data_IF_226663647794
#
_entry.id   IF_226663647794
#
_cell.length_a   1.000
_cell.length_b   1.000
_cell.length_c   1.000
_cell.angle_alpha   90.00
_cell.angle_beta   90.00
_cell.angle_gamma   90.00
#
_symmetry.space_group_name_H-M   'P 1'
#
loop_
_entity.id
_entity.type
_entity.pdbx_description
1 polymer ?
#
# COMPACT_ATOMS: atom_id res chain seq x y z
N UNK A 1 -2.02 13.07 -11.88
CA UNK A 1 -1.14 12.19 -12.66
C UNK A 1 -0.15 12.07 -11.32
N UNK A 2 0.15 10.66 -11.35
CA UNK A 2 1.21 10.21 -9.96
C UNK A 2 2.77 10.31 -10.74
N UNK A 3 3.58 11.04 -10.23
CA UNK A 3 4.57 11.81 -10.53
C UNK A 3 5.76 11.47 -9.08
N UNK A 4 6.99 10.91 -9.90
CA UNK A 4 8.17 10.80 -9.10
C UNK A 4 8.60 11.96 -8.62
N UNK A 5 8.78 12.09 -6.85
CA UNK A 5 9.11 13.24 -6.28
C UNK A 5 10.78 12.40 -5.11
N UNK A 6 11.95 12.75 -5.91
CA UNK A 6 12.84 12.63 -5.61
C UNK A 6 13.39 12.97 -4.41
N UNK A 7 12.99 14.12 -3.44
CA UNK A 7 13.19 14.79 -2.86
C UNK A 7 12.53 13.86 -1.13
N UNK A 8 11.16 13.21 -1.62
CA UNK A 8 10.31 12.19 -0.51
C UNK A 8 11.76 11.13 -0.29
N UNK A 9 12.49 10.70 -0.72
CA UNK A 9 13.67 9.22 -0.94
C UNK A 9 14.75 9.28 0.09
N UNK A 10 14.97 8.43 1.28
CA UNK A 10 15.60 8.68 1.94
C UNK A 10 16.90 8.21 0.83
N UNK A 11 18.45 8.54 1.88
CA UNK A 11 19.36 8.91 0.63
C UNK A 11 19.67 7.22 0.24
N UNK A 12 19.61 6.53 1.60
CA UNK A 12 20.04 5.10 1.21
C UNK A 12 19.14 4.38 0.48
N UNK A 13 18.34 5.06 -0.02
CA UNK A 13 17.43 3.99 -1.10
C UNK A 13 17.47 4.50 -2.57
N UNK A 14 17.64 5.75 -3.18
CA UNK A 14 17.97 6.80 -3.87
C UNK A 14 18.34 5.71 -5.45
N UNK A 15 19.27 5.04 -4.60
CA UNK A 15 20.24 4.36 -5.91
C UNK A 15 19.33 2.94 -6.31
N UNK A 16 18.69 1.96 -5.75
CA UNK A 16 18.04 1.04 -6.06
C UNK A 16 16.41 1.81 -6.57
N UNK A 17 16.02 2.70 -5.89
CA UNK A 17 14.99 3.12 -6.94
C UNK A 17 15.23 3.37 -7.86
N UNK A 18 16.98 4.71 -8.14
CA UNK A 18 17.08 4.86 -9.41
C UNK A 18 17.50 3.83 -10.65
N UNK A 19 17.88 2.62 -10.00
CA UNK A 19 18.15 1.24 -10.79
C UNK A 19 16.81 0.78 -11.08
N UNK A 20 15.61 0.48 -10.48
CA UNK A 20 14.79 0.01 -10.76
C UNK A 20 13.94 0.60 -11.65
N UNK A 21 13.35 2.57 -11.26
CA UNK A 21 13.47 3.19 -12.43
C UNK A 21 14.08 3.47 -13.75
N UNK A 22 15.30 3.08 -14.18
CA UNK A 22 15.82 2.73 -15.51
C UNK A 22 15.54 1.56 -16.30
N UNK A 23 15.41 -0.04 -15.60
CA UNK A 23 15.02 -0.85 -15.59
C UNK A 23 12.98 -1.06 -16.30
N UNK A 24 12.78 -0.29 -15.30
CA UNK A 24 11.18 -0.19 -15.82
C UNK A 24 10.42 1.07 -16.21
N UNK A 25 11.07 1.91 -16.19
CA UNK A 25 10.19 3.32 -16.75
C UNK A 25 9.05 3.60 -15.61
N UNK A 26 9.00 5.36 -15.26
CA UNK A 26 7.89 5.86 -14.53
C UNK A 26 6.50 4.88 -14.90
N UNK A 27 6.30 5.10 -15.79
CA UNK A 27 4.88 4.50 -16.56
C UNK A 27 4.59 3.06 -15.61
N UNK A 28 5.45 2.36 -16.28
CA UNK A 28 5.11 0.82 -15.47
C UNK A 28 4.95 1.01 -13.74
N UNK A 29 6.07 1.17 -13.30
CA UNK A 29 6.02 1.78 -12.25
C UNK A 29 4.30 1.99 -11.36
N UNK A 30 4.39 2.90 -12.03
CA UNK A 30 3.00 4.15 -11.69
C UNK A 30 1.60 2.89 -11.88
N UNK A 31 1.89 2.27 -12.92
CA UNK A 31 0.66 0.89 -13.07
C UNK A 31 0.66 -0.20 -11.82
N UNK A 32 2.10 -0.37 -11.52
CA UNK A 32 2.09 -1.31 -10.52
C UNK A 32 1.71 -1.08 -9.08
N UNK A 33 1.94 0.62 -8.67
CA UNK A 33 1.62 1.03 -7.52
C UNK A 33 -0.15 1.33 -7.70
N UNK A 34 -0.52 1.61 -8.73
CA UNK A 34 -1.81 1.79 -8.79
C UNK A 34 -2.89 0.73 -8.79
N UNK A 35 -2.09 -0.40 -9.44
CA UNK A 35 -2.63 -1.84 -9.17
C UNK A 35 -2.78 -2.39 -7.63
N UNK A 36 -1.51 -1.98 -7.02
CA UNK A 36 -1.95 -2.29 -5.72
C UNK A 36 -2.56 -1.69 -4.56
N UNK A 37 -3.09 -0.61 -4.86
CA UNK A 37 -4.20 0.17 -4.45
C UNK A 37 -5.69 -0.65 -5.02
N UNK A 38 -5.64 -0.70 -5.95
CA UNK A 38 -7.11 -0.90 -6.73
C UNK A 38 -7.41 -1.75 -6.86
N UNK A 39 -6.48 -2.93 -6.71
CA UNK A 39 -7.11 -4.75 -7.09
C UNK A 39 -6.69 -5.51 -5.83
N UNK A 40 -7.83 -6.23 -5.39
CA UNK A 40 -7.60 -7.08 -4.33
C UNK A 40 -6.70 -8.29 -5.00
N UNK A 41 -6.46 -8.15 -6.02
CA UNK A 41 -5.45 -9.62 -6.66
C UNK A 41 -4.02 -9.27 -6.44
N UNK A 42 -3.44 -8.04 -6.09
CA UNK A 42 -2.45 -7.52 -6.18
C UNK A 42 -1.98 -7.26 -5.35
N UNK A 43 -0.86 -8.10 -4.49
CA UNK A 43 -0.56 -7.30 -2.99
C UNK A 43 1.03 -6.66 -3.02
N UNK A 44 1.85 -6.90 -2.08
CA UNK A 44 3.04 -6.25 -1.73
C UNK A 44 3.88 -7.01 -2.62
N UNK A 45 3.94 -8.35 -2.52
CA UNK A 45 5.17 -9.56 -2.82
C UNK A 45 4.67 -9.24 -4.47
N UNK A 46 3.78 -9.48 -4.77
CA UNK A 46 3.45 -9.10 -6.43
C UNK A 46 4.17 -8.28 -6.88
N UNK A 47 3.66 -7.12 -6.33
CA UNK A 47 4.46 -5.73 -6.82
C UNK A 47 5.89 -6.04 -6.98
N UNK A 48 6.69 -6.49 -5.30
CA UNK A 48 8.14 -6.17 -4.87
C UNK A 48 8.61 -7.26 -6.09
N UNK A 49 7.75 -8.81 -6.80
CA UNK A 49 8.57 -9.55 -7.72
C UNK A 49 8.25 -9.10 -8.99
N UNK A 50 7.49 -8.48 -9.56
CA UNK A 50 7.19 -7.60 -10.49
C UNK A 50 8.19 -6.68 -10.86
N UNK A 51 8.72 -5.56 -10.02
CA UNK A 51 9.86 -4.55 -10.33
C UNK A 51 10.81 -4.91 -9.45
N UNK A 52 11.21 -6.30 -9.44
CA UNK A 52 12.72 -6.93 -8.82
C UNK A 52 13.19 -6.24 -7.65
N UNK A 53 12.48 -5.97 -6.60
CA UNK A 53 12.57 -5.51 -5.20
C UNK A 53 13.01 -5.99 -4.61
N UNK A 54 13.84 -6.30 -3.75
CA UNK A 54 14.95 -7.38 -2.89
C UNK A 54 14.14 -7.05 -1.04
N UNK A 55 14.03 -6.05 -1.09
CA UNK A 55 13.67 -4.91 0.07
C UNK A 55 12.67 -4.50 0.15
N UNK A 56 11.79 -4.60 0.68
CA UNK A 56 10.73 -4.16 1.52
C UNK A 56 10.60 -2.74 1.86
N UNK A 57 11.77 -2.41 2.76
CA UNK A 57 11.77 -0.80 2.66
C UNK A 57 11.78 -0.38 1.29
N UNK A 58 12.35 -0.48 0.64
CA UNK A 58 12.51 0.09 -1.05
C UNK A 58 11.06 0.00 -1.79
N UNK A 59 10.26 -0.88 -1.63
CA UNK A 59 9.48 -1.00 -1.98
C UNK A 59 8.10 0.44 -0.87
N UNK A 60 8.24 0.61 0.15
CA UNK A 60 7.51 1.81 0.70
C UNK A 60 8.34 2.79 0.40
N UNK A 61 9.50 2.75 0.41
CA UNK A 61 10.02 4.64 0.18
C UNK A 61 9.73 4.76 -1.14
N UNK A 62 9.44 3.73 -2.30
CA UNK A 62 9.06 4.28 -3.52
C UNK A 62 7.21 5.10 -3.69
N UNK A 63 6.55 4.26 -2.54
CA UNK A 63 5.19 3.89 -3.02
C UNK A 63 5.12 5.65 -2.25
N UNK A 64 5.67 6.11 -1.26
CA UNK A 64 6.02 7.54 -0.85
C UNK A 64 6.76 8.61 -1.93
N UNK A 65 7.50 7.96 -2.74
CA UNK A 65 8.10 8.76 -4.09
C UNK A 65 6.91 9.18 -5.29
N UNK A 66 6.55 8.23 -5.54
CA UNK A 66 5.50 8.08 -6.22
C UNK A 66 4.19 8.72 -6.35
N UNK A 67 3.61 9.13 -5.27
CA UNK A 67 3.09 10.18 -4.12
C UNK A 67 1.09 9.21 -5.15
N UNK A 68 0.80 8.31 -5.77
CA UNK A 68 0.18 7.25 -6.22
C UNK A 68 -1.60 7.79 -5.81
N UNK A 69 -2.53 8.70 -6.23
CA UNK A 69 -3.66 8.38 -5.60
C UNK A 69 -4.24 7.60 -4.86
N UNK A 70 -4.62 7.32 -4.17
CA UNK A 70 -5.37 6.25 -3.42
C UNK A 70 -6.83 6.12 -3.43
N UNK A 71 -7.36 4.88 -3.65
CA UNK A 71 -8.89 4.89 -3.86
C UNK A 71 -9.45 5.61 -2.40
N UNK A 72 -10.38 6.22 -2.38
CA UNK A 72 -11.50 6.82 -1.77
C UNK A 72 -11.47 5.49 -0.07
N UNK A 73 -10.70 5.62 0.86
CA UNK A 73 -11.28 4.36 2.06
C UNK A 73 -12.60 4.17 1.87
N UNK A 74 -12.71 2.99 2.06
CA UNK A 74 -14.73 2.47 2.26
C UNK A 74 -15.22 2.84 3.73
N UNK A 75 -16.32 3.39 3.38
CA UNK A 75 -16.80 4.59 4.29
C UNK A 75 -17.09 3.43 5.47
N UNK A 76 -17.62 2.20 5.00
CA UNK A 76 -18.10 0.68 6.03
C UNK A 76 -16.75 0.33 6.98
N UNK A 77 -15.14 0.47 5.97
CA UNK A 77 -14.00 0.35 6.76
C UNK A 77 -14.08 1.26 7.72
N UNK A 78 -14.00 2.85 7.15
CA UNK A 78 -13.23 3.67 7.78
C UNK A 78 -14.58 3.76 9.48
N UNK A 79 -15.95 3.52 9.16
CA UNK A 79 -16.71 3.66 10.68
C UNK A 79 -16.25 2.67 11.32
N UNK A 80 -15.75 1.27 10.64
CA UNK A 80 -15.47 0.50 11.59
C UNK A 80 -14.52 0.19 12.55
N UNK A 81 -12.70 1.06 11.58
CA UNK A 81 -11.57 1.86 12.34
C UNK A 81 -11.95 2.67 13.30
N UNK A 82 -12.82 3.91 12.94
CA UNK A 82 -13.47 4.82 14.19
C UNK A 82 -14.00 4.20 15.46
N UNK A 83 -14.72 2.86 15.04
CA UNK A 83 -15.09 1.87 16.30
C UNK A 83 -13.97 1.22 16.93
N UNK A 84 -13.13 0.82 16.59
CA UNK A 84 -12.30 -0.06 16.92
C UNK A 84 -11.36 0.34 17.71
N UNK A 85 -10.94 2.03 17.26
CA UNK A 85 -9.44 2.82 17.54
C UNK A 85 -10.79 3.11 19.18
N UNK A 86 -12.22 3.92 18.98
CA UNK A 86 -12.77 4.34 20.48
C UNK A 86 -12.62 2.92 21.48
N UNK A 87 -12.97 2.07 21.02
CA UNK A 87 -12.94 0.56 22.14
C UNK A 87 -11.66 0.43 22.81
N UNK A 88 -10.41 0.72 22.06
CA UNK A 88 -8.93 0.69 22.29
C UNK A 88 -8.97 1.84 23.27
N UNK A 89 -9.28 3.33 22.82
CA UNK A 89 -8.47 4.44 23.65
C UNK A 89 -10.08 4.12 25.13
N UNK A 90 -11.24 3.93 25.33
CA UNK A 90 -11.91 3.18 26.24
C UNK A 90 -11.55 2.20 27.45
N UNK A 91 -10.27 1.61 26.80
CA UNK A 91 -9.87 0.27 27.62
C UNK A 91 -10.78 -0.75 27.23
N UNK A 92 -11.80 -0.80 26.33
CA UNK A 92 -12.48 -2.43 25.85
C UNK A 92 -12.43 -3.01 25.34
N UNK A 93 -12.69 -4.42 25.42
CA UNK A 93 -12.13 -4.94 24.67
C UNK A 93 -12.99 -5.45 23.20
N UNK A 94 -11.97 -5.29 22.30
CA UNK A 94 -12.50 -5.19 20.86
C UNK A 94 -13.21 -6.11 20.12
N UNK A 95 -14.32 -6.54 20.22
CA UNK A 95 -14.92 -7.95 19.72
C UNK A 95 -14.53 -8.20 17.96
N UNK A 96 -13.93 -9.81 18.20
CA UNK A 96 -13.85 -10.21 16.88
C UNK A 96 -14.30 -9.83 15.87
N UNK A 97 -15.39 -9.46 15.38
CA UNK A 97 -15.98 -9.10 14.21
C UNK A 97 -15.21 -7.79 13.91
N UNK A 98 -14.81 -7.22 14.49
CA UNK A 98 -14.25 -5.62 14.33
C UNK A 98 -12.76 -5.72 14.43
N UNK A 99 -11.97 -6.71 14.59
CA UNK A 99 -10.16 -7.29 14.73
C UNK A 99 -10.29 -7.78 12.97
N UNK A 100 -11.39 -9.14 12.35
CA UNK A 100 -11.07 -9.23 11.13
C UNK A 100 -11.72 -8.20 10.23
N UNK A 101 -10.92 -7.82 9.25
CA UNK A 101 -11.20 -6.81 7.66
C UNK A 101 -12.77 -7.68 7.38
N UNK A 102 -13.45 -6.01 7.18
CA UNK A 102 -14.40 -6.50 6.19
C UNK A 102 -14.98 -7.71 5.10
N UNK A 103 -13.41 -7.17 4.07
CA UNK A 103 -12.77 -7.78 2.90
C UNK A 103 -12.60 -9.72 3.32
N UNK A 104 -12.36 -9.66 4.70
CA UNK A 104 -12.15 -11.27 5.13
C UNK A 104 -13.44 -11.78 5.17
N UNK A 105 -14.85 -11.42 4.53
CA UNK A 105 -15.95 -12.56 4.49
C UNK A 105 -15.28 -13.48 3.22
N UNK A 106 -14.29 -14.53 3.41
CA UNK A 106 -14.22 -15.65 2.17
C UNK A 106 -14.58 -15.61 0.44
N UNK A 107 -13.91 -15.55 0.20
CA UNK A 107 -13.72 -16.07 -1.00
C UNK A 107 -13.84 -17.49 -0.76
N UNK A 108 -14.68 -17.97 -0.79
CA UNK A 108 -14.88 -19.91 -1.37
C UNK A 108 -16.19 -19.60 -2.31
N UNK A 109 -15.81 -19.11 -3.61
CA UNK A 109 -16.21 -20.98 -4.96
C UNK A 109 -15.13 -20.29 -6.11
#
# INVERSE_FOLDING_TARGET
>A
MSDFHPDRVRDDYKADIQAIRDRYGDEIIIDWIERYYASPDVDRDDVMTGLGIDYVGTFYEMLIAYDVEKPEPDPVEEIRQIEMMRLILDGKEVPETLRKPASWVKQLN
#
